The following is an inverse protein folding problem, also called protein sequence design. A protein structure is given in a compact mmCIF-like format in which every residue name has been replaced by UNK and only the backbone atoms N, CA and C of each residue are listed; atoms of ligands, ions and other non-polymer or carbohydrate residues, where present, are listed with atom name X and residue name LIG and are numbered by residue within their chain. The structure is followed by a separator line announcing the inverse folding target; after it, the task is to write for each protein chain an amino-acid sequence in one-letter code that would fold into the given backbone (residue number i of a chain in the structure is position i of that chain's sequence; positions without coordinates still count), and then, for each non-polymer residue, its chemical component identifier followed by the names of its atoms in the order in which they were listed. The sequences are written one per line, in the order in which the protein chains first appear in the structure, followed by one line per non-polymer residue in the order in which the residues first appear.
data_IF_599017483163
#
_entry.id   IF_599017483163
#
_cell.length_a   1.000
_cell.length_b   1.000
_cell.length_c   1.000
_cell.angle_alpha   90.00
_cell.angle_beta   90.00
_cell.angle_gamma   90.00
#
_symmetry.space_group_name_H-M   'P 1'
#
loop_
_entity.id
_entity.type
_entity.pdbx_description
1 polymer ?
#
# COMPACT_ATOMS: atom_id res chain seq x y z
N UNK A 1 21.46 -7.06 -7.24
CA UNK A 1 19.93 -6.77 -7.28
C UNK A 1 19.37 -8.05 -6.98
N UNK A 2 18.55 -8.20 -6.37
CA UNK A 2 17.17 -9.55 -6.15
C UNK A 2 16.00 -8.81 -6.46
N UNK A 3 15.30 -9.54 -7.77
CA UNK A 3 14.29 -8.93 -8.19
C UNK A 3 13.19 -10.36 -7.62
N UNK A 4 11.93 -9.93 -7.04
CA UNK A 4 10.95 -11.39 -6.64
C UNK A 4 9.66 -10.68 -7.32
N UNK A 5 8.51 -11.52 -7.54
CA UNK A 5 7.28 -11.35 -7.48
C UNK A 5 6.28 -11.83 -6.74
N UNK A 6 5.30 -11.16 -6.48
CA UNK A 6 4.09 -12.13 -5.71
C UNK A 6 3.73 -13.18 -6.47
N UNK A 7 3.39 -14.09 -4.87
CA UNK A 7 3.23 -15.03 -5.23
C UNK A 7 1.88 -15.56 -6.81
N UNK A 8 1.13 -14.94 -6.50
CA UNK A 8 -0.22 -14.41 -7.92
C UNK A 8 0.54 -13.92 -9.09
N UNK A 9 1.45 -13.19 -9.15
CA UNK A 9 2.39 -12.60 -10.09
C UNK A 9 2.84 -13.48 -10.91
N UNK A 10 3.60 -14.29 -9.74
CA UNK A 10 4.58 -15.41 -10.24
C UNK A 10 3.73 -16.70 -11.49
N UNK A 11 2.49 -16.88 -10.53
CA UNK A 11 1.47 -17.91 -11.08
C UNK A 11 0.87 -17.24 -12.71
N UNK A 12 0.50 -16.07 -12.78
CA UNK A 12 0.23 -15.49 -13.78
C UNK A 12 1.43 -15.30 -14.85
N UNK A 13 2.40 -14.97 -14.76
CA UNK A 13 3.70 -14.75 -15.86
C UNK A 13 3.97 -16.10 -16.22
N UNK A 14 3.91 -17.39 -15.44
CA UNK A 14 4.11 -18.88 -15.78
C UNK A 14 2.93 -19.70 -16.28
N UNK A 15 1.81 -18.43 -16.46
CA UNK A 15 0.30 -19.15 -17.11
C UNK A 15 -0.44 -20.31 -16.46
N UNK A 16 -0.46 -20.07 -15.12
CA UNK A 16 -0.94 -20.98 -14.00
C UNK A 16 -2.08 -20.34 -13.54
N UNK A 17 -2.24 -18.65 -14.04
CA UNK A 17 -3.78 -17.90 -13.65
C UNK A 17 -3.60 -17.05 -14.75
N UNK A 18 -5.44 -16.34 -14.60
CA UNK A 18 -5.64 -15.75 -15.32
C UNK A 18 -5.67 -14.03 -15.00
N UNK A 19 -5.05 -13.25 -15.90
CA UNK A 19 -4.64 -11.66 -15.15
C UNK A 19 -6.42 -11.08 -14.66
N UNK A 20 -7.46 -11.42 -15.68
CA UNK A 20 -8.81 -10.64 -14.85
C UNK A 20 -8.66 -10.53 -13.41
N UNK A 21 -8.44 -11.74 -12.57
CA UNK A 21 -8.76 -11.33 -11.19
C UNK A 21 -7.43 -10.68 -10.54
N UNK A 22 -6.21 -9.85 -11.00
CA UNK A 22 -5.00 -9.49 -10.51
C UNK A 22 -4.77 -8.75 -11.48
N UNK A 23 -5.36 -7.68 -11.91
CA UNK A 23 -4.91 -6.89 -12.79
C UNK A 23 -3.50 -6.17 -12.67
N UNK A 24 -2.96 -6.01 -11.28
CA UNK A 24 -1.91 -5.20 -10.74
C UNK A 24 -1.11 -6.35 -10.73
N UNK A 25 0.52 -6.29 -11.32
CA UNK A 25 0.98 -6.98 -10.56
C UNK A 25 1.99 -6.21 -9.49
N UNK A 26 2.72 -7.06 -8.91
CA UNK A 26 3.20 -6.92 -7.60
C UNK A 26 5.09 -7.32 -7.67
N UNK A 27 5.60 -6.40 -7.61
CA UNK A 27 7.02 -6.42 -7.48
C UNK A 27 7.94 -6.01 -6.37
N UNK A 28 9.43 -6.79 -6.11
CA UNK A 28 9.58 -6.56 -4.54
C UNK A 28 11.26 -6.57 -4.70
N UNK A 29 11.74 -5.59 -4.75
CA UNK A 29 13.68 -5.11 -4.60
C UNK A 29 13.83 -5.83 -3.18
N UNK A 30 14.43 -7.29 -3.23
CA UNK A 30 14.99 -7.63 -1.41
C UNK A 30 15.92 -7.42 -1.65
N UNK A 31 16.28 -7.36 -0.04
CA UNK A 31 17.46 -6.89 0.35
C UNK A 31 17.65 -7.02 1.51
N UNK A 32 18.79 -6.55 2.32
CA UNK A 32 18.80 -6.39 4.15
C UNK A 32 18.37 -4.85 4.14
N UNK A 33 17.09 -4.59 4.89
CA UNK A 33 16.60 -3.08 5.02
C UNK A 33 17.43 -2.46 6.01
N UNK A 34 17.59 -1.52 5.87
CA UNK A 34 18.66 -0.45 6.94
C UNK A 34 17.68 0.02 8.53
N UNK A 35 16.48 -0.24 7.97
CA UNK A 35 15.52 0.08 9.03
C UNK A 35 14.83 -0.73 9.87
N UNK A 36 13.99 -0.72 10.73
CA UNK A 36 13.80 -1.41 11.91
C UNK A 36 12.43 -1.41 11.92
N UNK A 37 11.45 -1.13 10.97
CA UNK A 37 10.16 -1.37 11.47
C UNK A 37 9.28 -2.53 11.96
N UNK A 38 8.56 -2.31 13.11
CA UNK A 38 8.35 -3.06 14.07
C UNK A 38 7.58 -4.22 13.85
N UNK A 39 6.51 -4.16 12.70
CA UNK A 39 5.33 -4.95 12.18
C UNK A 39 5.97 -5.33 10.74
N UNK A 40 7.31 -5.24 10.26
CA UNK A 40 7.60 -5.58 9.08
C UNK A 40 8.60 -6.33 8.74
N UNK A 41 8.27 -7.70 8.04
CA UNK A 41 9.17 -9.10 7.80
C UNK A 41 10.54 -8.32 7.60
N UNK A 42 10.71 -7.42 7.00
CA UNK A 42 12.25 -6.92 6.18
C UNK A 42 12.83 -5.86 7.46
N UNK A 43 12.10 -6.13 8.12
CA UNK A 43 12.99 -4.90 9.45
C UNK A 43 14.15 -5.72 9.67
N UNK A 44 15.44 -4.96 10.03
CA UNK A 44 16.43 -5.47 10.30
C UNK A 44 16.69 -6.57 11.04
N UNK A 45 16.34 -5.96 12.18
CA UNK A 45 15.93 -7.33 13.64
C UNK A 45 14.87 -8.46 12.90
N UNK A 46 14.17 -8.46 12.04
CA UNK A 46 13.10 -9.58 11.34
C UNK A 46 13.87 -10.58 11.73
N UNK A 47 13.34 -11.92 12.33
CA UNK A 47 13.57 -13.32 12.08
C UNK A 47 12.66 -13.79 10.82
N UNK A 48 11.77 -13.33 10.68
CA UNK A 48 11.31 -13.71 9.31
C UNK A 48 12.22 -13.97 7.94
N UNK A 49 11.81 -14.91 7.66
CA UNK A 49 12.56 -15.34 5.85
C UNK A 49 12.60 -14.17 4.98
N UNK A 50 13.55 -13.45 4.20
CA UNK A 50 12.91 -11.93 2.97
C UNK A 50 12.07 -12.86 1.73
N UNK A 51 12.02 -13.96 1.65
CA UNK A 51 10.74 -14.34 0.43
C UNK A 51 9.73 -13.71 1.02
N UNK A 52 8.76 -13.36 2.16
CA UNK A 52 7.65 -13.01 2.92
C UNK A 52 7.59 -11.19 2.87
N UNK A 53 6.74 -10.48 2.03
CA UNK A 53 6.47 -9.35 2.55
C UNK A 53 4.79 -9.73 2.90
N UNK A 54 4.70 -9.16 4.57
CA UNK A 54 3.62 -9.51 5.01
C UNK A 54 4.00 -11.03 5.29
N UNK A 55 1.88 -11.35 5.08
CA UNK A 55 1.69 -12.78 4.89
C UNK A 55 2.14 -13.60 3.67
N UNK A 56 2.54 -12.80 2.65
CA UNK A 56 3.11 -13.30 0.78
C UNK A 56 3.96 -13.92 0.63
N UNK A 57 4.01 -15.18 0.11
CA UNK A 57 5.22 -15.49 -0.33
C UNK A 57 5.83 -14.88 -1.73
N UNK A 58 7.18 -14.42 -1.93
CA UNK A 58 7.70 -14.15 -2.66
C UNK A 58 8.56 -14.43 -3.58
N UNK A 59 8.54 -14.89 -4.91
CA UNK A 59 9.56 -15.67 -5.91
C UNK A 59 9.98 -15.06 -6.63
N UNK A 60 11.59 -15.83 -6.37
CA UNK A 60 12.94 -14.82 -7.23
C UNK A 60 13.27 -14.94 -9.05
N UNK A 61 12.48 -13.96 -9.52
CA UNK A 61 12.27 -13.78 -10.72
C UNK A 61 13.99 -13.03 -11.48
N UNK A 62 13.81 -13.76 -12.63
CA UNK A 62 14.50 -12.93 -13.26
C UNK A 62 14.24 -11.23 -13.99
N UNK A 63 15.12 -10.44 -14.66
CA UNK A 63 15.15 -8.92 -15.19
C UNK A 63 14.19 -9.12 -16.35
N UNK A 64 14.84 -10.61 -17.52
CA UNK A 64 14.22 -11.10 -18.80
C UNK A 64 12.83 -11.05 -18.17
N UNK A 65 11.89 -11.39 -17.52
CA UNK A 65 10.89 -11.74 -16.99
C UNK A 65 9.91 -10.59 -17.13
N UNK A 66 10.40 -9.16 -16.89
CA UNK A 66 9.67 -8.41 -17.69
C UNK A 66 9.02 -7.82 -18.69
N UNK A 67 9.51 -8.56 -19.72
CA UNK A 67 8.59 -9.12 -20.34
C UNK A 67 7.13 -9.35 -21.16
N UNK A 68 7.12 -9.76 -20.20
CA UNK A 68 5.51 -11.04 -19.72
C UNK A 68 4.55 -9.97 -19.29
N UNK A 69 5.12 -8.88 -18.81
CA UNK A 69 4.15 -7.77 -17.61
C UNK A 69 2.94 -6.97 -18.58
N UNK A 70 3.29 -6.25 -19.75
CA UNK A 70 2.35 -6.15 -20.27
C UNK A 70 1.15 -6.65 -20.37
N UNK A 71 0.71 -7.87 -19.95
CA UNK A 71 -0.53 -8.52 -19.31
C UNK A 71 -1.54 -7.98 -18.84
N UNK A 72 -0.48 -7.45 -17.92
CA UNK A 72 -1.64 -6.41 -16.59
C UNK A 72 -1.78 -4.85 -16.81
N UNK A 73 -2.97 -4.35 -16.21
CA UNK A 73 -2.93 -2.97 -15.84
C UNK A 73 -2.35 -2.05 -15.68
N UNK A 74 -0.95 -2.85 -14.40
CA UNK A 74 -0.61 -2.09 -13.51
C UNK A 74 0.58 -2.90 -12.98
N UNK A 75 1.79 -2.11 -12.83
CA UNK A 75 2.73 -3.30 -11.43
C UNK A 75 3.28 -2.22 -11.02
N UNK A 76 3.42 -2.47 -9.69
CA UNK A 76 3.35 -1.50 -8.14
C UNK A 76 4.80 -2.46 -7.90
N UNK A 77 6.07 -1.70 -7.76
CA UNK A 77 7.17 -2.33 -7.58
C UNK A 77 7.67 -1.77 -5.95
N UNK A 78 7.40 -2.54 -5.26
CA UNK A 78 8.03 -2.36 -3.68
C UNK A 78 9.61 -2.52 -3.29
N UNK A 79 10.26 -1.59 -2.65
CA UNK A 79 11.44 -1.23 -2.66
C UNK A 79 12.01 -1.70 -0.91
N UNK A 80 12.70 -2.59 -0.92
CA UNK A 80 13.55 -3.03 0.54
C UNK A 80 14.57 -1.55 0.46
N UNK A 81 14.37 -1.23 1.62
CA UNK A 81 15.38 0.05 1.80
C UNK A 81 16.93 -0.52 1.90
N UNK A 82 18.15 -1.29 1.31
CA UNK A 82 19.15 -1.55 1.49
C UNK A 82 19.89 -0.43 0.68
N UNK A 83 21.13 -0.76 0.77
CA UNK A 83 22.33 0.43 -0.14
C UNK A 83 22.30 0.29 -1.24
N UNK A 84 22.00 1.35 -2.02
CA UNK A 84 21.48 1.31 -3.47
C UNK A 84 20.20 0.63 -4.20
N UNK A 85 19.31 1.10 -3.34
CA UNK A 85 18.07 0.43 -3.22
C UNK A 85 17.19 1.19 -4.51
N UNK A 86 17.56 2.86 -3.99
CA UNK A 86 16.89 3.75 -5.05
C UNK A 86 18.20 3.51 -6.47
N UNK A 87 18.85 3.17 -6.53
CA UNK A 87 19.56 2.80 -8.30
C UNK A 87 18.83 1.85 -8.66
N UNK A 88 18.84 0.32 -8.03
CA UNK A 88 18.22 -0.78 -8.45
C UNK A 88 16.95 -0.45 -9.07
N UNK A 89 15.92 0.25 -7.77
CA UNK A 89 14.84 0.74 -8.28
C UNK A 89 14.91 1.40 -9.52
N UNK A 90 15.44 2.26 -9.92
CA UNK A 90 15.22 3.26 -11.39
C UNK A 90 15.75 2.06 -12.35
N UNK A 91 16.93 1.30 -12.17
CA UNK A 91 17.36 0.51 -13.11
C UNK A 91 16.17 -0.54 -13.73
N UNK A 92 15.41 -1.38 -12.23
CA UNK A 92 13.70 -1.99 -12.30
C UNK A 92 12.83 -1.04 -13.63
N UNK A 93 12.95 -0.01 -13.24
CA UNK A 93 11.66 1.42 -13.98
C UNK A 93 12.30 1.19 -14.59
N UNK A 94 13.63 1.62 -15.41
CA UNK A 94 13.88 1.87 -16.58
C UNK A 94 13.46 0.23 -17.66
N UNK A 95 14.24 -0.48 -16.73
CA UNK A 95 14.10 -2.33 -17.53
C UNK A 95 12.62 -2.58 -18.06
N UNK A 96 11.41 -1.93 -17.56
CA UNK A 96 10.01 -2.26 -17.38
C UNK A 96 10.02 -1.16 -18.24
N UNK A 97 10.18 -0.18 -18.60
CA UNK A 97 9.24 1.02 -19.50
C UNK A 97 9.96 0.28 -20.66
N UNK A 98 11.31 -0.02 -21.15
CA UNK A 98 12.29 -0.39 -22.23
C UNK A 98 11.07 -2.08 -22.80
N UNK A 99 10.68 -2.91 -21.62
CA UNK A 99 9.97 -3.90 -22.18
C UNK A 99 8.67 -3.48 -22.45
N UNK A 100 7.81 -2.75 -21.71
CA UNK A 100 6.50 -2.15 -22.26
C UNK A 100 6.29 -1.82 -23.83
N UNK A 101 7.29 -0.83 -23.95
CA UNK A 101 6.98 -0.35 -25.08
C UNK A 101 7.37 -0.89 -26.48
N UNK A 102 7.80 -2.19 -26.09
CA UNK A 102 7.54 -3.34 -27.28
C UNK A 102 6.29 -3.86 -27.15
N UNK A 103 5.13 -3.58 -27.15
CA UNK A 103 3.69 -3.89 -26.55
C UNK A 103 2.71 -2.83 -26.76
N UNK A 104 2.67 -2.11 -27.50
CA UNK A 104 2.16 -0.56 -27.86
C UNK A 104 0.35 -0.82 -27.14
N UNK A 105 -0.36 -2.07 -27.66
CA UNK A 105 -1.68 -1.67 -27.45
C UNK A 105 -2.56 -1.52 -26.18
N UNK A 106 -1.37 -1.50 -25.15
CA UNK A 106 -2.09 -1.08 -23.31
C UNK A 106 -0.63 -0.41 -22.87
N UNK A 107 -0.21 0.33 -22.30
CA UNK A 107 0.97 0.41 -21.36
C UNK A 107 0.63 0.41 -20.18
N UNK A 108 0.73 -0.60 -19.32
CA UNK A 108 0.71 -0.62 -17.75
C UNK A 108 0.66 0.26 -16.64
N UNK A 109 0.46 0.97 -16.12
CA UNK A 109 0.62 1.89 -14.82
C UNK A 109 1.95 1.39 -14.51
N UNK A 110 2.87 2.12 -13.84
CA UNK A 110 3.70 1.65 -13.03
C UNK A 110 3.70 2.38 -11.72
N UNK A 111 3.74 1.57 -10.50
CA UNK A 111 3.66 3.04 -9.16
C UNK A 111 5.01 1.76 -8.29
N UNK A 112 5.75 2.65 -7.72
CA UNK A 112 6.79 2.21 -7.01
C UNK A 112 6.47 2.97 -5.24
N UNK A 113 6.26 1.81 -4.45
CA UNK A 113 6.33 2.09 -3.02
C UNK A 113 7.93 2.07 -2.30
N UNK A 114 8.21 3.31 -1.99
CA UNK A 114 9.61 3.07 -0.96
C UNK A 114 9.69 4.05 0.04
N UNK A 115 10.81 4.48 0.70
CA UNK A 115 11.14 5.36 1.68
C UNK A 115 11.92 6.28 0.44
N UNK A 116 11.64 7.84 0.73
CA UNK A 116 12.70 8.52 0.32
C UNK A 116 12.65 9.70 1.50
N UNK A 117 13.65 10.65 0.83
CA UNK A 117 14.16 10.83 2.24
C UNK A 117 14.32 12.88 1.71
N UNK A 118 14.20 13.16 0.47
CA UNK A 118 13.98 14.25 -0.12
C UNK A 118 13.11 14.40 -1.44
N UNK A 119 12.86 15.11 -1.75
CA UNK A 119 12.46 15.73 -3.07
C UNK A 119 13.30 15.31 -4.24
N UNK A 120 14.36 15.56 -4.39
CA UNK A 120 15.65 15.23 -5.49
C UNK A 120 15.06 13.21 -5.79
N UNK A 121 14.98 12.70 -4.38
CA UNK A 121 14.59 11.37 -4.95
C UNK A 121 12.99 10.98 -5.39
N UNK A 122 12.36 12.16 -5.27
CA UNK A 122 11.14 11.98 -5.48
C UNK A 122 10.84 12.12 -7.52
N UNK A 123 11.49 13.54 -7.64
CA UNK A 123 11.64 13.63 -9.05
C UNK A 123 12.06 12.82 -9.89
N UNK A 124 13.57 11.81 -9.29
CA UNK A 124 13.99 11.10 -9.74
C UNK A 124 13.09 9.78 -10.41
N UNK A 125 12.07 9.52 -9.86
CA UNK A 125 11.27 8.28 -10.02
C UNK A 125 10.30 8.94 -10.86
N UNK A 126 10.16 10.13 -11.10
CA UNK A 126 8.82 10.37 -11.93
C UNK A 126 9.74 10.74 -13.32
N UNK A 127 11.01 11.29 -12.98
CA UNK A 127 11.64 11.27 -14.66
C UNK A 127 11.81 10.03 -15.65
N UNK A 128 12.21 8.90 -14.21
CA UNK A 128 12.17 7.49 -14.92
C UNK A 128 10.88 6.54 -15.30
N UNK A 129 9.66 7.38 -15.30
CA UNK A 129 8.76 7.06 -15.65
C UNK A 129 8.12 6.70 -15.13
N UNK A 130 8.34 6.80 -13.85
CA UNK A 130 7.20 6.53 -13.01
C UNK A 130 5.42 6.91 -12.70
N UNK A 131 4.53 6.34 -12.55
CA UNK A 131 3.28 7.23 -12.71
C UNK A 131 2.39 7.51 -11.54
N UNK A 132 3.03 6.81 -10.22
CA UNK A 132 2.62 6.78 -8.80
C UNK A 132 3.41 6.37 -7.98
N UNK A 133 3.66 7.60 -7.25
CA UNK A 133 5.31 7.11 -6.16
C UNK A 133 4.39 7.20 -4.65
N UNK A 134 4.19 5.81 -3.93
CA UNK A 134 3.63 5.49 -2.85
C UNK A 134 5.17 5.90 -1.73
N UNK A 135 4.86 6.86 -0.59
CA UNK A 135 5.21 7.18 0.38
C UNK A 135 5.03 6.91 1.40
N UNK A 136 4.76 5.80 2.12
CA UNK A 136 4.27 4.93 3.15
C UNK A 136 4.52 6.16 4.66
N UNK A 137 3.18 6.20 5.09
CA UNK A 137 3.42 7.06 7.09
C UNK A 137 3.05 5.93 7.17
N UNK A 138 2.16 4.55 7.18
CA UNK A 138 1.81 3.17 8.17
C UNK A 138 1.44 3.72 9.32
N UNK A 139 2.50 4.81 10.50
CA UNK A 139 1.68 4.88 11.84
C UNK A 139 1.15 6.95 11.76
N UNK A 140 0.18 6.77 11.99
CA UNK A 140 -0.95 7.85 12.06
C UNK A 140 -0.89 8.69 13.36
N UNK A 141 -0.08 7.77 14.47
CA UNK A 141 0.63 8.55 15.42
C UNK A 141 2.37 8.98 16.03
N UNK A 142 2.46 10.31 16.06
CA UNK A 142 3.52 10.68 16.43
C UNK A 142 4.50 9.96 16.83
N UNK A 143 4.32 9.48 18.60
CA UNK A 143 4.71 8.68 19.45
C UNK A 143 5.36 6.95 18.90
N UNK A 144 3.79 6.88 18.48
CA UNK A 144 3.79 5.17 18.01
C UNK A 144 4.96 5.39 16.50
N UNK A 145 4.71 6.84 15.69
CA UNK A 145 5.76 6.18 14.56
C UNK A 145 7.48 6.24 15.05
N UNK A 146 7.51 6.86 16.04
CA UNK A 146 8.53 7.16 16.22
C UNK A 146 9.43 5.78 17.03
N UNK A 147 8.47 4.97 17.82
CA UNK A 147 8.55 3.88 18.51
C UNK A 147 8.57 2.69 17.49
N UNK A 148 8.02 2.69 16.94
CA UNK A 148 7.34 1.12 15.51
C UNK A 148 8.25 1.53 14.46
N UNK A 149 7.95 2.35 13.80
CA UNK A 149 8.61 2.78 12.35
C UNK A 149 10.13 3.56 12.54
N UNK A 150 10.49 4.37 13.26
CA UNK A 150 10.96 5.09 13.56
C UNK A 150 11.57 6.61 12.25
N UNK A 151 12.13 7.14 12.64
CA UNK A 151 12.53 9.03 11.72
C UNK A 151 11.73 9.93 12.31
N UNK A 152 11.18 10.57 11.75
CA UNK A 152 10.26 11.76 12.01
C UNK A 152 8.93 12.01 11.47
N UNK A 153 7.89 11.84 11.72
CA UNK A 153 6.37 11.82 11.87
C UNK A 153 6.64 13.07 11.01
N UNK A 154 6.63 14.27 11.43
CA UNK A 154 6.75 15.76 10.93
C UNK A 154 6.96 15.98 9.25
N UNK A 155 8.33 15.71 9.18
CA UNK A 155 9.20 16.22 7.91
C UNK A 155 8.79 14.65 7.07
N UNK A 156 8.27 13.36 7.36
CA UNK A 156 7.81 12.52 6.84
C UNK A 156 6.62 13.00 5.81
N UNK A 157 5.90 13.69 6.95
CA UNK A 157 3.99 14.32 6.41
C UNK A 157 4.51 15.63 5.51
N UNK A 158 5.27 16.53 6.12
CA UNK A 158 5.81 17.72 5.07
C UNK A 158 6.49 16.83 3.46
N UNK A 159 7.02 15.85 4.00
CA UNK A 159 7.63 15.56 2.48
C UNK A 159 6.64 15.02 1.95
N UNK A 160 5.46 14.12 2.05
CA UNK A 160 4.45 14.02 1.68
C UNK A 160 3.85 15.13 0.85
N UNK A 161 3.56 16.09 1.72
CA UNK A 161 2.37 17.01 1.09
C UNK A 161 3.56 17.85 0.04
N UNK A 162 4.78 18.33 -0.06
CA UNK A 162 5.20 18.72 -0.78
C UNK A 162 5.20 18.27 -2.17
N UNK A 163 5.69 16.59 -2.10
CA UNK A 163 5.41 15.55 -3.47
C UNK A 163 4.38 16.33 -3.85
N UNK A 164 3.14 16.14 -3.38
CA UNK A 164 1.90 16.27 -3.96
C UNK A 164 1.81 17.34 -4.01
N UNK A 165 2.19 18.65 -4.08
CA UNK A 165 2.21 19.62 -4.59
C UNK A 165 2.51 19.48 -5.99
N UNK A 166 4.16 19.57 -5.84
CA UNK A 166 4.70 19.33 -7.32
C UNK A 166 4.08 18.02 -8.19
N UNK A 167 3.79 16.97 -7.53
CA UNK A 167 3.23 16.47 -8.60
C UNK A 167 1.30 15.78 -8.00
N UNK A 168 0.51 16.64 -8.43
CA UNK A 168 -0.53 16.72 -8.18
C UNK A 168 -1.38 14.96 -8.43
N UNK A 169 -1.77 14.48 -7.60
CA UNK A 169 -3.14 13.34 -7.93
C UNK A 169 -1.72 12.01 -8.05
N UNK A 170 -0.34 12.47 -7.79
CA UNK A 170 0.83 11.22 -8.31
C UNK A 170 1.15 10.95 -7.21
N UNK A 171 1.07 10.74 -5.60
CA UNK A 171 1.65 10.52 -4.45
C UNK A 171 0.35 9.39 -3.92
N UNK A 172 1.21 8.74 -3.18
CA UNK A 172 -0.05 7.61 -2.42
C UNK A 172 0.77 7.71 -1.04
N UNK A 173 0.08 7.58 0.07
CA UNK A 173 0.66 6.88 1.06
C UNK A 173 0.11 5.25 1.67
N UNK A 174 0.22 4.81 2.64
CA UNK A 174 -0.08 4.03 3.35
C UNK A 174 0.07 4.45 4.75
N UNK A 175 -1.50 3.53 4.73
CA UNK A 175 -1.61 3.36 7.01
C UNK A 175 -2.04 2.59 7.22
N UNK A 176 -2.08 2.18 8.46
CA UNK A 176 -2.08 0.36 9.11
C UNK A 176 -2.84 0.72 9.98
N UNK A 177 -3.90 0.52 10.32
CA UNK A 177 -5.50 0.75 11.29
C UNK A 177 -5.05 -0.73 12.10
N UNK A 178 -4.36 -0.75 13.85
CA UNK A 178 -4.60 -1.43 14.87
C UNK A 178 -2.93 -0.88 15.27
N UNK A 179 -1.85 -0.24 14.93
CA UNK A 179 -0.68 -0.36 15.71
C UNK A 179 -0.88 0.34 17.09
N UNK A 180 -1.86 0.89 16.87
CA UNK A 180 -2.37 2.28 18.88
C UNK A 180 -3.02 2.94 18.24
N UNK A 181 -2.85 3.57 17.01
CA UNK A 181 -3.80 4.72 16.72
C UNK A 181 -5.30 4.99 17.52
N UNK A 182 -5.60 6.09 17.64
CA UNK A 182 -6.98 5.88 17.76
C UNK A 182 -8.10 6.55 16.37
N UNK A 183 -9.00 6.36 16.43
CA UNK A 183 -9.87 6.51 15.16
C UNK A 183 -10.30 8.03 14.44
N UNK A 184 -10.24 9.03 15.45
CA UNK A 184 -9.70 10.27 15.71
C UNK A 184 -8.28 10.22 15.70
N UNK A 185 -7.38 9.97 15.60
CA UNK A 185 -5.95 10.23 14.88
C UNK A 185 -5.60 9.93 13.50
N UNK A 186 -6.65 8.65 12.81
CA UNK A 186 -6.29 8.43 11.65
C UNK A 186 -7.60 9.30 10.88
N UNK A 187 -8.49 9.84 11.60
CA UNK A 187 -9.48 11.08 11.03
C UNK A 187 -8.61 12.20 10.77
N UNK A 188 -8.20 12.44 11.50
CA UNK A 188 -7.75 14.38 11.02
C UNK A 188 -6.17 13.74 10.07
N UNK A 189 -5.38 12.58 9.88
CA UNK A 189 -4.33 12.62 9.08
C UNK A 189 -5.02 12.13 7.74
N UNK A 190 -6.18 11.81 7.42
CA UNK A 190 -7.20 12.00 6.13
C UNK A 190 -7.37 12.74 5.71
N UNK A 191 -8.29 13.77 6.36
CA UNK A 191 -8.82 15.28 6.40
C UNK A 191 -7.39 16.01 6.24
N UNK A 192 -6.34 15.47 6.25
CA UNK A 192 -5.15 16.60 6.07
C UNK A 192 -4.75 16.15 4.56
N UNK A 193 -4.05 14.54 4.51
CA UNK A 193 -3.86 13.98 2.97
C UNK A 193 -5.10 14.11 2.04
N UNK A 194 -6.77 14.30 2.21
CA UNK A 194 -7.68 14.71 0.91
C UNK A 194 -7.39 15.98 0.87
N UNK A 195 -7.10 16.80 1.42
CA UNK A 195 -6.55 18.34 1.35
C UNK A 195 -5.69 18.82 -0.29
N UNK A 196 -4.24 17.73 0.18
CA UNK A 196 -3.60 17.56 -0.58
C UNK A 196 -3.48 17.05 -1.94
N UNK A 197 -4.73 15.90 -2.08
CA UNK A 197 -4.89 15.27 -3.13
C UNK A 197 -3.99 13.97 -3.15
N UNK A 198 -4.00 13.63 -1.74
CA UNK A 198 -2.48 12.76 -2.02
C UNK A 198 -3.69 10.86 -1.08
N UNK A 199 -3.62 10.23 -2.32
CA UNK A 199 -4.30 8.77 -1.88
C UNK A 199 -4.09 7.86 -0.95
N UNK A 200 -4.87 7.18 -0.60
CA UNK A 200 -4.24 6.09 0.92
C UNK A 200 -4.70 4.69 0.70
N UNK A 201 -3.85 4.01 1.15
CA UNK A 201 -4.19 2.47 1.10
C UNK A 201 -4.00 1.99 2.06
N UNK A 202 -4.99 1.35 2.86
CA UNK A 202 -5.50 1.16 3.89
C UNK A 202 -4.92 -0.29 4.15
N UNK A 203 -4.19 -1.12 5.45
CA UNK A 203 -4.21 -1.75 5.69
C UNK A 203 -4.36 -2.41 7.16
N UNK A 204 -5.25 -3.55 7.57
CA UNK A 204 -5.64 -3.79 8.99
C UNK A 204 -3.71 -4.23 9.19
N UNK A 205 -3.61 -3.92 10.74
CA UNK A 205 -2.29 -4.85 11.32
C UNK A 205 -2.66 -5.85 11.33
N UNK A 206 -1.56 -6.82 10.88
CA UNK A 206 -1.92 -8.20 10.87
C UNK A 206 -0.23 -9.01 11.20
N UNK A 207 -0.47 -9.36 12.40
CA UNK A 207 1.16 -10.29 13.28
C UNK A 207 1.80 -10.91 12.21
N UNK A 208 2.98 -10.77 12.21
CA UNK A 208 3.50 -11.94 11.51
C UNK A 208 5.12 -12.47 12.21
N UNK A 209 4.94 -13.83 12.57
CA UNK A 209 5.64 -14.43 13.12
C UNK A 209 7.32 -13.76 12.29
N UNK A 210 8.43 -13.52 13.39
CA UNK A 210 9.94 -13.34 13.74
C UNK A 210 9.44 -11.49 13.27
N UNK A 211 8.77 -10.93 13.48
CA UNK A 211 8.44 -9.61 13.95
C UNK A 211 8.18 -9.39 14.87
N UNK A 212 8.69 -7.60 15.84
CA UNK A 212 8.71 -7.24 16.79
C UNK A 212 7.47 -7.22 17.71
N UNK A 213 6.71 -7.10 16.69
CA UNK A 213 4.81 -7.20 16.93
C UNK A 213 4.04 -8.33 16.73
N UNK A 214 4.82 -9.67 16.51
CA UNK A 214 4.31 -10.68 16.18
C UNK A 214 2.98 -11.37 16.84
N UNK A 215 2.98 -10.34 18.72
CA UNK A 215 2.66 -11.15 19.62
C UNK A 215 1.18 -10.29 20.16
N UNK A 216 1.39 -9.09 19.04
CA UNK A 216 0.30 -7.96 18.85
C UNK A 216 -1.09 -8.26 18.43
N UNK A 217 -2.20 -8.09 19.45
CA UNK A 217 -3.46 -8.55 18.61
C UNK A 217 -3.69 -7.62 17.28
N UNK A 218 -4.18 -8.04 16.38
CA UNK A 218 -5.20 -7.17 15.06
C UNK A 218 -6.29 -6.50 15.21
N UNK A 219 -6.76 -5.76 14.87
CA UNK A 219 -7.64 -4.65 14.97
C UNK A 219 -8.92 -5.48 14.75
N UNK A 220 -9.83 -5.23 15.58
CA UNK A 220 -11.13 -6.34 15.36
C UNK A 220 -12.13 -5.57 13.73
N UNK A 221 -12.51 -6.88 12.96
CA UNK A 221 -13.30 -6.28 11.60
C UNK A 221 -14.26 -5.41 11.76
N UNK A 222 -14.91 -5.15 13.14
CA UNK A 222 -15.94 -3.91 12.82
C UNK A 222 -15.48 -2.78 12.82
N UNK A 223 -14.27 -2.47 13.71
CA UNK A 223 -13.23 -0.79 13.49
C UNK A 223 -12.85 -0.55 12.41
N UNK A 224 -12.39 -1.77 11.89
CA UNK A 224 -11.76 -2.13 10.15
C UNK A 224 -12.50 -1.05 9.64
N UNK A 225 -13.96 -2.02 9.31
CA UNK A 225 -14.99 -1.73 8.64
C UNK A 225 -15.89 -0.34 8.83
N UNK A 226 -15.10 0.35 10.22
CA UNK A 226 -15.92 1.77 10.46
C UNK A 226 -14.91 3.16 9.29
N UNK A 227 -13.18 2.20 9.70
CA UNK A 227 -12.21 3.19 9.21
C UNK A 227 -12.43 3.14 7.29
N UNK A 228 -13.08 1.61 7.43
CA UNK A 228 -12.81 1.67 5.39
C UNK A 228 -14.01 2.76 4.82
N UNK A 229 -15.18 2.66 5.66
CA UNK A 229 -16.36 3.19 5.54
C UNK A 229 -15.71 4.61 5.40
N UNK A 230 -15.14 5.71 6.63
CA UNK A 230 -14.75 6.60 6.76
C UNK A 230 -13.66 7.35 5.42
N UNK A 231 -12.96 6.11 5.41
CA UNK A 231 -11.89 6.51 4.14
C UNK A 231 -12.52 6.30 2.74
N UNK A 232 -13.74 5.58 2.48
CA UNK A 232 -14.50 5.68 1.18
C UNK A 232 -15.30 7.17 1.07
N UNK A 233 -15.53 7.61 2.46
CA UNK A 233 -16.39 8.77 2.21
C UNK A 233 -15.81 10.37 1.97
N UNK A 234 -14.22 10.01 2.86
CA UNK A 234 -13.37 11.52 2.17
C UNK A 234 -12.94 11.09 0.98
N UNK A 235 -12.07 10.54 0.60
CA UNK A 235 -11.71 10.19 -0.75
C UNK A 235 -12.64 10.04 -1.76
N UNK A 236 -13.92 8.88 -2.08
CA UNK A 236 -14.58 8.79 -3.21
C UNK A 236 -15.50 9.22 -3.04
N UNK A 237 -16.40 9.42 -1.73
CA UNK A 237 -18.16 9.38 -2.32
C UNK A 237 -18.07 11.33 -2.86
N UNK A 238 -17.45 11.80 -2.32
CA UNK A 238 -17.14 13.25 -2.18
C UNK A 238 -18.46 13.98 -1.32
N UNK A 239 -18.82 13.24 -0.04
CA UNK A 239 -19.13 14.07 0.63
C UNK A 239 -18.61 13.80 1.99
N UNK A 240 -18.59 14.91 2.91
CA UNK A 240 -18.22 15.40 4.00
C UNK A 240 -18.59 14.53 4.91
N UNK A 241 -18.11 12.95 5.98
CA UNK A 241 -18.61 12.32 6.60
C UNK A 241 -19.24 13.36 8.20
N UNK A 242 -20.26 12.60 8.60
CA UNK A 242 -20.81 13.12 9.88
C UNK A 242 -20.30 12.16 10.59
N UNK A 243 -19.66 12.07 11.98
CA UNK A 243 -18.63 11.53 13.03
C UNK A 243 -18.91 11.62 14.25
N UNK A 244 -19.20 11.00 14.71
CA UNK A 244 -18.87 10.85 16.45
C UNK A 244 -17.66 10.10 16.49
N UNK A 245 -17.01 10.71 18.07
CA UNK A 245 -16.40 9.72 18.63
C UNK A 245 -16.73 9.66 20.09
N UNK A 246 -15.70 8.46 20.81
CA UNK A 246 -15.98 8.47 22.47
C UNK A 246 -14.81 9.00 23.38
N UNK A 247 -14.66 9.31 24.17
CA UNK A 247 -13.71 9.75 24.87
C UNK A 247 -11.90 9.44 24.69
N UNK A 248 -12.51 8.36 24.18
CA UNK A 248 -11.07 7.81 23.87
C UNK A 248 -10.45 7.99 22.62
N UNK A 249 -11.51 8.88 21.25
CA UNK A 249 -11.11 8.88 20.54
C UNK A 249 -11.61 7.49 19.40
N UNK A 250 -12.33 7.14 19.62
CA UNK A 250 -12.95 5.81 18.56
C UNK A 250 -14.45 6.38 18.50
N UNK A 251 -14.66 5.30 17.02
CA UNK A 251 -16.01 5.88 16.26
C UNK A 251 -17.12 5.54 16.95
N UNK A 252 -17.90 6.04 17.45
CA UNK A 252 -19.24 5.51 18.07
C UNK A 252 -20.44 5.52 17.15
N UNK A 253 -20.54 6.62 16.12
CA UNK A 253 -21.15 6.89 15.43
C UNK A 253 -20.33 7.29 13.38
N UNK A 254 -21.32 6.83 12.73
CA UNK A 254 -20.99 6.79 11.13
C UNK A 254 -21.59 7.13 10.40
N UNK A 255 -22.14 8.73 9.93
CA UNK A 255 -23.91 8.54 9.40
C UNK A 255 -23.37 8.17 7.87
N UNK A 256 -24.40 7.49 7.21
CA UNK A 256 -24.39 7.01 5.91
C UNK A 256 -24.74 7.80 5.03
N UNK A 257 -24.60 8.70 4.10
CA UNK A 257 -25.58 9.96 3.20
C UNK A 257 -26.57 9.01 3.18
N UNK A 258 -27.62 9.38 2.89
CA UNK A 258 -29.08 8.88 1.81
C UNK A 258 -28.57 8.55 0.59
N UNK A 259 -27.80 9.94 -0.29
CA UNK A 259 -27.02 9.54 -1.40
C UNK A 259 -26.84 8.60 -1.74
N UNK A 260 -26.06 7.03 -0.95
CA UNK A 260 -25.04 6.59 -1.41
C UNK A 260 -26.05 5.23 -0.97
N UNK A 261 -26.28 4.60 -2.36
CA UNK A 261 -26.38 3.20 -2.71
C UNK A 261 -25.57 2.54 -1.67
N UNK A 262 -26.31 0.94 -1.44
CA UNK A 262 -25.51 0.12 -0.69
C UNK A 262 -24.63 -0.20 -1.53
N UNK A 263 -24.71 -0.17 -3.11
CA UNK A 263 -23.65 -1.06 -4.00
C UNK A 263 -22.86 -0.05 -4.25
N UNK A 264 -22.86 1.11 -4.06
CA UNK A 264 -21.41 2.49 -3.99
C UNK A 264 -20.72 1.98 -2.60
N UNK A 265 -21.65 1.74 -1.41
CA UNK A 265 -20.87 1.49 -0.17
C UNK A 265 -20.12 0.49 -0.28
N UNK A 266 -19.98 -0.62 -1.23
CA UNK A 266 -19.60 -2.26 -0.97
C UNK A 266 -18.27 -2.10 -1.38
N UNK A 267 -17.79 -0.49 -2.51
CA UNK A 267 -16.23 0.00 -2.38
C UNK A 267 -15.39 -0.08 -1.50
N UNK A 268 -16.34 0.39 -0.03
CA UNK A 268 -15.40 1.03 0.96
C UNK A 268 -14.24 -0.20 1.15
N UNK A 269 -15.08 -1.41 1.11
CA UNK A 269 -14.09 -2.24 1.52
C UNK A 269 -13.32 -3.33 0.78
N UNK A 270 -13.29 -2.41 -0.97
CA UNK A 270 -12.18 -2.83 -1.36
C UNK A 270 -10.95 -2.89 -1.52
N UNK A 271 -9.98 -3.43 -1.42
CA UNK A 271 -8.34 -3.11 -1.29
C UNK A 271 -7.95 -1.70 -2.17
N UNK A 272 -7.57 -0.34 -0.95
CA UNK A 272 -7.71 0.83 -1.78
C UNK A 272 -6.40 1.31 -1.70
N UNK A 273 -6.10 2.60 -2.37
CA UNK A 273 -4.59 3.07 -2.95
C UNK A 273 -4.81 2.98 -4.55
N UNK A 274 -3.81 2.78 -5.10
CA UNK A 274 -3.89 3.03 -6.48
C UNK A 274 -4.57 2.38 -7.35
N UNK A 275 -5.31 3.09 -8.68
CA UNK A 275 -5.91 2.32 -9.78
C UNK A 275 -5.94 1.02 -9.86
N UNK A 276 -6.96 -0.10 -9.67
CA UNK A 276 -6.64 -1.68 -9.85
C UNK A 276 -5.73 -2.55 -8.77
N UNK A 277 -5.28 -1.90 -7.55
CA UNK A 277 -4.54 -1.90 -6.55
C UNK A 277 -5.84 -3.75 -5.58
N UNK A 278 -5.17 -4.46 -6.08
CA UNK A 278 -6.18 -5.96 -5.49
C UNK A 278 -5.31 -6.11 -4.46
N UNK A 279 -3.99 -6.25 -4.31
CA UNK A 279 -3.12 -6.93 -2.92
C UNK A 279 -4.16 -8.55 -2.05
N UNK A 280 -3.98 -9.27 -3.00
CA UNK A 280 -5.04 -10.17 -2.03
C UNK A 280 -4.34 -10.89 -0.93
N UNK A 281 -4.83 -11.12 0.30
CA UNK A 281 -4.68 -12.00 1.23
C UNK A 281 -3.30 -11.30 2.09
N UNK A 282 -2.91 -9.85 1.48
CA UNK A 282 -2.05 -8.91 2.56
C UNK A 282 -2.11 -8.95 4.43
N UNK A 283 -3.74 -8.31 4.39
CA UNK A 283 -4.52 -8.38 5.91
C UNK A 283 -4.60 -9.72 6.29
N UNK A 284 -4.89 -11.21 5.28
CA UNK A 284 -6.17 -12.28 5.59
C UNK A 284 -5.01 -13.42 5.66
N UNK A 285 -5.49 -14.48 5.81
CA UNK A 285 -5.30 -16.11 5.66
C UNK A 285 -6.11 -16.63 4.19
N UNK A 286 -5.48 -17.26 3.24
CA UNK A 286 -6.51 -17.63 2.31
C UNK A 286 -7.63 -18.47 2.63
N UNK A 287 -7.90 -18.71 3.80
CA UNK A 287 -8.45 -19.68 4.92
C UNK A 287 -9.78 -18.79 5.65
N UNK A 288 -9.55 -17.50 5.74
CA UNK A 288 -9.95 -16.94 6.50
C UNK A 288 -11.62 -16.48 5.94
N UNK A 289 -12.67 -17.08 7.07
CA UNK A 289 -14.55 -16.68 6.66
C UNK A 289 -14.68 -15.12 6.03
N UNK A 290 -13.99 -13.93 6.97
CA UNK A 290 -14.06 -12.81 6.68
C UNK A 290 -12.82 -12.24 6.68
N UNK A 291 -12.53 -11.18 5.62
CA UNK A 291 -11.34 -10.58 4.80
C UNK A 291 -11.47 -9.05 5.48
N UNK A 292 -10.13 -8.51 5.48
CA UNK A 292 -10.61 -7.35 5.85
C UNK A 292 -10.47 -6.47 4.62
N UNK A 293 -9.89 -6.79 3.55
CA UNK A 293 -10.19 -5.59 2.28
C UNK A 293 -10.39 -7.01 1.52
N UNK A 294 -11.24 -6.80 0.53
CA UNK A 294 -11.99 -7.35 -0.67
C UNK A 294 -10.79 -6.77 -1.98
N UNK A 295 -10.11 -8.00 -2.76
CA UNK A 295 -9.43 -8.33 -3.81
C UNK A 295 -10.51 -8.22 -4.96
N UNK A 296 -11.86 -8.37 -5.34
CA UNK A 296 -12.33 -8.10 -6.21
C UNK A 296 -13.76 -7.76 -6.35
N UNK A 297 -14.01 -7.51 -6.82
CA UNK A 297 -15.81 -6.65 -6.48
C UNK A 297 -16.72 -8.15 -6.75
N UNK A 298 -17.61 -8.33 -5.22
CA UNK A 298 -18.31 -9.03 -4.81
C UNK A 298 -19.16 -8.80 -6.03
N UNK A 299 -19.53 -9.43 -7.17
CA UNK A 299 -20.71 -9.89 -7.94
C UNK A 299 -21.13 -10.66 -7.09
N UNK A 300 -22.39 -10.08 -6.60
CA UNK A 300 -23.42 -11.37 -6.52
C UNK A 300 -24.22 -11.88 -7.43
#
# INVERSE_FOLDING_TARGET
MKLRASYWTWKIINGQMDVAKMPTAYLMLDGKCAYDCAYCTHARNSKTDGRFLSRIVWKEIETSCLLKFSVFRRVCLQVVNYPKAHQDALTVVTSLNDALSKSPEIRPLISVSTRVSNLKHVTKYFEAGVDNLGIALDVADPELFKRFRGGNFERTIELILEASKIFPGRITTHLIVGLGETDAQIFEIFKLLKTYGVEVALFAFTPVRGTRLEGNPAPSLSRYRKIQLLRFLIFESGVEPKISFDENGYITHLEMPPELTEEASRRAYLTSGCTYCTRPYYNDRPTSQELFNLFEEVTG
#
